data_IF_924661435309
#
_entry.id   IF_924661435309
#
_cell.length_a   1.000
_cell.length_b   1.000
_cell.length_c   1.000
_cell.angle_alpha   90.00
_cell.angle_beta   90.00
_cell.angle_gamma   90.00
#
_symmetry.space_group_name_H-M   'P 1'
#
loop_
_entity.id
_entity.type
_entity.pdbx_description
1 polymer ?
#
# COMPACT_ATOMS: atom_id res chain seq x y z
N UNK A 1 -26.74 -20.60 4.81
CA UNK A 1 -26.92 -19.47 5.70
C UNK A 1 -25.35 -19.88 6.78
N UNK A 2 -24.49 -19.05 6.93
CA UNK A 2 -22.95 -19.09 7.43
C UNK A 2 -23.11 -17.96 8.17
N UNK A 3 -22.75 -17.76 9.50
CA UNK A 3 -22.99 -17.45 10.80
C UNK A 3 -22.10 -15.95 10.34
N UNK A 4 -21.58 -14.75 10.24
CA UNK A 4 -21.15 -13.23 10.40
C UNK A 4 -19.80 -13.44 11.08
N UNK A 5 -19.08 -12.85 10.04
CA UNK A 5 -17.93 -12.30 10.27
C UNK A 5 -17.84 -10.71 10.96
N UNK A 6 -18.86 -11.19 12.69
CA UNK A 6 -18.80 -9.68 13.26
C UNK A 6 -17.32 -9.61 14.19
N UNK A 7 -16.45 -8.57 13.64
CA UNK A 7 -15.99 -7.74 14.73
C UNK A 7 -14.08 -8.53 14.44
N UNK A 8 -14.15 -8.49 13.03
CA UNK A 8 -13.10 -7.97 12.35
C UNK A 8 -12.66 -6.85 11.44
N UNK A 9 -12.12 -5.81 12.21
CA UNK A 9 -11.84 -4.73 11.55
C UNK A 9 -11.14 -5.02 10.54
N UNK A 10 -11.94 -4.96 9.37
CA UNK A 10 -11.00 -5.41 7.82
C UNK A 10 -10.32 -4.12 7.79
N UNK A 11 -8.83 -4.28 8.39
CA UNK A 11 -8.05 -2.90 8.23
C UNK A 11 -7.82 -2.57 6.48
N UNK A 12 -8.81 -1.67 6.35
CA UNK A 12 -9.01 -1.43 4.92
C UNK A 12 -7.65 -0.14 4.13
N UNK A 13 -6.69 -0.36 3.13
CA UNK A 13 -5.81 0.38 2.73
C UNK A 13 -6.24 1.13 1.84
N UNK A 14 -5.08 2.53 0.99
CA UNK A 14 -5.66 3.12 0.06
C UNK A 14 -3.61 2.77 -0.41
N UNK A 15 -4.06 2.53 -1.44
CA UNK A 15 -2.96 2.89 -2.51
C UNK A 15 -3.28 4.10 -3.24
N UNK A 16 -2.42 5.07 -3.25
CA UNK A 16 -2.50 6.29 -3.59
C UNK A 16 -1.30 6.17 -5.24
N UNK A 17 -1.60 6.25 -5.90
CA UNK A 17 -0.78 6.29 -7.79
C UNK A 17 0.17 7.48 -7.79
N UNK A 18 1.09 7.08 -8.23
CA UNK A 18 1.89 9.39 -8.81
C UNK A 18 1.13 9.88 -9.22
N UNK A 19 -0.07 9.34 -10.16
CA UNK A 19 -1.11 9.94 -11.05
C UNK A 19 -2.19 10.55 -10.38
N UNK A 20 -2.46 10.28 -9.23
CA UNK A 20 -3.36 10.91 -7.78
C UNK A 20 -4.47 9.85 -7.87
N UNK A 21 -4.81 8.97 -8.62
CA UNK A 21 -5.44 7.26 -8.97
C UNK A 21 -5.64 6.56 -7.18
N UNK A 22 -6.89 6.88 -6.74
CA UNK A 22 -6.68 6.39 -5.37
C UNK A 22 -6.96 4.26 -5.60
N UNK A 23 -6.72 3.52 -5.15
CA UNK A 23 -6.96 2.40 -5.10
C UNK A 23 -7.14 1.33 -3.79
N UNK A 24 -8.84 1.32 -3.76
CA UNK A 24 -8.77 0.68 -2.18
C UNK A 24 -8.35 -0.79 -2.11
N UNK A 25 -7.94 -1.27 -1.29
CA UNK A 25 -7.19 -2.29 -0.85
C UNK A 25 -7.65 -3.24 0.33
N UNK A 26 -8.18 -4.37 0.22
CA UNK A 26 -8.77 -5.52 1.44
C UNK A 26 -7.79 -5.76 2.22
N UNK A 27 -7.58 -6.09 3.76
CA UNK A 27 -6.86 -6.02 4.42
C UNK A 27 -5.69 -7.49 3.77
N UNK A 28 -6.10 -8.40 3.15
CA UNK A 28 -5.29 -9.35 2.69
C UNK A 28 -4.72 -9.01 1.14
N UNK A 29 -5.30 -8.07 0.67
CA UNK A 29 -4.43 -7.56 -0.36
C UNK A 29 -3.62 -6.23 0.21
N UNK A 30 -4.10 -5.47 0.78
CA UNK A 30 -3.39 -4.88 1.16
C UNK A 30 -2.00 -4.58 1.84
N UNK A 31 -1.92 -5.93 3.17
CA UNK A 31 -0.81 -6.37 3.02
C UNK A 31 0.59 -7.26 2.27
N UNK A 32 -0.30 -7.88 1.09
CA UNK A 32 0.31 -8.18 0.01
C UNK A 32 1.00 -7.08 -0.53
N UNK A 33 0.55 -6.27 -0.71
CA UNK A 33 0.86 -4.78 -2.07
C UNK A 33 1.94 -4.49 -1.10
N UNK A 34 1.98 -3.79 0.17
CA UNK A 34 2.65 -3.42 1.01
C UNK A 34 3.94 -3.95 1.53
N UNK A 35 3.98 -5.44 1.24
CA UNK A 35 5.00 -6.92 1.26
C UNK A 35 5.81 -6.39 -0.18
N UNK A 36 5.05 -6.14 -1.32
CA UNK A 36 5.53 -6.57 -2.40
C UNK A 36 6.75 -5.05 -2.84
N UNK A 37 5.79 -3.96 -2.27
CA UNK A 37 6.34 -2.62 -2.58
C UNK A 37 7.52 -2.75 -1.96
N UNK A 38 7.36 -2.90 -0.33
CA UNK A 38 8.75 -2.87 0.42
C UNK A 38 9.53 -3.52 0.12
N UNK A 39 9.59 -4.73 -0.66
CA UNK A 39 10.37 -5.53 -1.07
C UNK A 39 11.60 -4.80 -2.61
N UNK A 40 10.49 -4.41 -3.42
CA UNK A 40 10.87 -3.44 -4.73
C UNK A 40 11.74 -2.30 -4.56
N UNK A 41 11.12 -1.57 -2.99
CA UNK A 41 11.64 -0.28 -3.35
C UNK A 41 13.08 -0.43 -2.64
N UNK A 42 13.55 -1.34 -1.96
CA UNK A 42 15.07 -1.72 -1.90
C UNK A 42 15.94 -2.52 -3.08
N UNK A 43 15.54 -2.06 -4.19
CA UNK A 43 15.65 -2.72 -5.90
C UNK A 43 15.92 -1.55 -6.68
N UNK A 44 16.82 -1.95 -7.88
CA UNK A 44 16.86 -1.43 -8.56
C UNK A 44 15.37 -0.45 -9.28
N UNK A 45 14.16 -1.80 -9.23
CA UNK A 45 12.69 -1.20 -9.84
C UNK A 45 12.29 0.06 -8.83
N UNK A 46 12.54 0.51 -7.79
CA UNK A 46 11.64 1.56 -6.77
C UNK A 46 11.89 2.52 -7.01
N UNK A 47 12.48 3.27 -8.03
CA UNK A 47 12.28 4.09 -8.45
C UNK A 47 11.03 4.49 -9.66
N UNK A 48 10.87 3.08 -10.35
CA UNK A 48 10.04 3.02 -11.43
C UNK A 48 8.12 2.28 -11.27
N UNK A 49 8.60 1.65 -9.30
CA UNK A 49 6.84 1.93 -8.83
C UNK A 49 6.38 2.95 -8.89
N UNK A 50 5.05 2.98 -9.74
CA UNK A 50 3.98 3.51 -10.00
C UNK A 50 3.07 4.26 -8.44
N UNK A 51 3.25 3.60 -7.50
CA UNK A 51 2.59 4.24 -6.38
C UNK A 51 3.31 4.86 -5.61
N UNK A 52 2.79 6.05 -5.12
CA UNK A 52 3.18 6.92 -4.27
C UNK A 52 3.10 6.48 -2.83
N UNK A 53 2.60 6.46 -2.20
CA UNK A 53 2.21 5.77 -1.11
C UNK A 53 0.82 5.02 -0.69
N UNK A 54 0.95 4.48 0.24
CA UNK A 54 0.24 3.50 0.77
C UNK A 54 -0.78 4.09 2.32
N UNK A 55 -1.97 4.11 2.79
CA UNK A 55 -2.30 4.84 3.83
C UNK A 55 -3.20 3.68 4.57
N UNK A 56 -3.30 4.24 5.46
CA UNK A 56 -4.27 3.15 6.06
C UNK A 56 -5.76 3.65 6.62
N UNK A 57 -6.68 2.55 7.35
CA UNK A 57 -7.85 3.32 6.99
C UNK A 57 -7.88 4.54 7.91
N UNK A 58 -7.30 4.50 9.28
CA UNK A 58 -7.19 5.78 9.92
C UNK A 58 -6.29 6.78 9.51
N UNK A 59 -5.96 6.89 8.35
CA UNK A 59 -5.27 8.05 7.55
C UNK A 59 -3.30 7.68 7.90
N UNK A 60 -2.90 6.83 8.36
CA UNK A 60 -1.38 6.82 8.85
C UNK A 60 -0.99 6.51 7.72
N UNK A 61 0.00 6.86 7.54
CA UNK A 61 1.18 6.60 6.08
C UNK A 61 1.86 5.37 6.36
N UNK A 62 1.72 4.34 5.73
CA UNK A 62 2.36 2.74 6.29
C UNK A 62 3.49 2.65 5.03
N UNK A 63 3.31 3.39 3.86
CA UNK A 63 4.67 3.42 3.32
C UNK A 63 4.55 4.52 1.99
N UNK A 64 5.58 5.22 1.75
CA UNK A 64 5.63 6.45 0.85
C UNK A 64 6.78 5.84 0.11
N UNK A 65 6.93 5.97 -1.29
CA UNK A 65 8.39 6.46 -2.30
C UNK A 65 8.86 7.78 -1.21
N UNK A 66 9.93 7.78 -1.17
CA UNK A 66 10.57 8.96 -0.50
C UNK A 66 11.63 9.49 -2.28
N UNK A 67 11.45 10.33 -2.73
CA UNK A 67 12.08 11.06 -4.00
C UNK A 67 12.86 12.05 -3.90
N UNK A 68 14.02 11.33 -2.60
CA UNK A 68 15.40 11.20 -2.23
C UNK A 68 16.06 10.42 -2.86
N UNK A 69 15.87 9.10 -3.29
CA UNK A 69 16.41 8.22 -3.23
C UNK A 69 17.27 8.28 -4.29
N UNK A 70 18.62 8.45 -4.78
CA UNK A 70 19.04 8.26 -6.49
C UNK A 70 18.60 6.50 -6.82
N UNK A 71 18.55 6.76 -7.83
CA UNK A 71 18.20 5.36 -9.15
C UNK A 71 19.87 5.33 -8.78
N UNK A 72 19.83 3.80 -8.10
CA UNK A 72 21.22 3.46 -8.33
C UNK A 72 21.65 2.35 -9.46
#
# INVERSE_FOLDING_TARGET
MVPVDEGREVMTMTAELRDGTEIALSAGEGQRVLYALTSLAVTALGPHLNVARIVAADGDILWALNDDQPAG
#
